data_IF_152081830925
#
_entry.id   IF_152081830925
#
_cell.length_a   1.000
_cell.length_b   1.000
_cell.length_c   1.000
_cell.angle_alpha   90.00
_cell.angle_beta   90.00
_cell.angle_gamma   90.00
#
_symmetry.space_group_name_H-M   'P 1'
#
loop_
_entity.id
_entity.type
_entity.pdbx_description
1 polymer ?
#
# COMPACT_ATOMS: atom_id res chain seq x y z
N UNK A 1 16.59 -7.72 12.70
CA UNK A 1 16.32 -8.50 11.80
C UNK A 1 17.79 -8.91 10.94
N UNK A 2 18.37 -10.19 10.50
CA UNK A 2 19.58 -9.77 9.79
C UNK A 2 19.43 -9.40 8.67
N UNK A 3 20.06 -8.17 8.19
CA UNK A 3 19.91 -7.51 6.70
C UNK A 3 20.53 -8.45 5.95
N UNK A 4 20.53 -9.78 5.69
CA UNK A 4 21.47 -10.91 4.86
C UNK A 4 20.08 -11.05 3.75
N UNK A 5 19.17 -10.86 3.53
CA UNK A 5 18.48 -11.63 2.87
C UNK A 5 18.30 -11.15 1.16
N UNK A 6 18.13 -9.56 1.48
CA UNK A 6 18.02 -8.62 0.29
C UNK A 6 18.98 -8.28 -0.55
N UNK A 7 20.57 -9.12 -0.21
CA UNK A 7 21.69 -8.48 -0.88
C UNK A 7 21.63 -9.24 -1.65
N UNK A 8 20.96 -10.37 -2.03
CA UNK A 8 21.23 -11.56 -3.09
C UNK A 8 20.13 -11.67 -4.20
N UNK A 9 19.02 -10.55 -4.00
CA UNK A 9 18.47 -9.71 -5.00
C UNK A 9 19.14 -8.83 -5.83
N UNK A 10 18.97 -9.01 -6.97
CA UNK A 10 19.42 -7.68 -8.18
C UNK A 10 18.79 -6.49 -7.78
N UNK A 11 19.33 -5.30 -7.99
CA UNK A 11 19.27 -4.19 -8.03
C UNK A 11 17.60 -3.91 -8.55
N UNK A 12 17.55 -4.63 -10.07
CA UNK A 12 16.58 -4.22 -11.07
C UNK A 12 15.33 -4.78 -10.58
N UNK A 13 15.35 -5.42 -9.03
CA UNK A 13 14.00 -6.28 -8.83
C UNK A 13 13.42 -5.35 -7.95
N UNK A 14 11.79 -5.00 -8.37
CA UNK A 14 11.26 -4.46 -8.07
C UNK A 14 11.12 -4.86 -6.68
N UNK A 15 10.52 -4.20 -5.76
CA UNK A 15 10.15 -4.55 -3.84
C UNK A 15 9.24 -3.62 -4.06
N UNK A 16 7.86 -4.62 -3.73
CA UNK A 16 6.43 -4.11 -3.36
C UNK A 16 5.99 -4.21 -1.95
N UNK A 17 6.19 -3.22 -0.98
CA UNK A 17 5.65 -3.46 -0.01
C UNK A 17 4.16 -4.02 0.30
N UNK A 18 3.95 -4.77 1.18
CA UNK A 18 2.36 -5.23 0.85
C UNK A 18 2.05 -4.85 2.41
N UNK A 19 3.01 -4.62 4.13
CA UNK A 19 2.51 -4.70 5.32
C UNK A 19 1.93 -3.47 5.29
N UNK A 20 1.22 -3.52 6.86
CA UNK A 20 0.52 -2.34 7.70
C UNK A 20 1.31 -2.30 8.89
N UNK A 21 1.66 -0.95 9.13
CA UNK A 21 2.13 -0.77 10.66
C UNK A 21 1.17 -1.07 11.55
N UNK A 22 1.42 -1.43 12.18
CA UNK A 22 0.35 -1.46 13.69
C UNK A 22 0.99 -1.25 14.68
N UNK A 23 1.45 -0.67 16.06
CA UNK A 23 1.91 -0.83 17.05
C UNK A 23 1.58 -1.75 17.89
N UNK A 24 0.28 -2.43 17.75
CA UNK A 24 -0.39 -3.30 18.74
C UNK A 24 0.83 -4.76 18.15
N UNK A 25 0.89 -5.02 17.24
CA UNK A 25 1.87 -6.20 16.79
C UNK A 25 2.96 -5.99 16.54
N UNK A 26 3.52 -4.56 16.37
CA UNK A 26 4.76 -4.22 16.09
C UNK A 26 5.48 -3.79 16.83
N UNK A 27 5.01 -3.62 17.90
CA UNK A 27 5.73 -2.58 19.00
C UNK A 27 5.79 -1.38 18.44
N UNK A 28 5.57 -0.51 19.03
CA UNK A 28 5.90 1.29 19.14
C UNK A 28 7.20 1.28 18.14
N UNK A 29 6.86 2.14 16.95
CA UNK A 29 8.51 2.37 16.21
C UNK A 29 8.59 4.09 15.72
N UNK A 30 9.26 4.46 16.93
CA UNK A 30 9.42 6.00 17.00
C UNK A 30 9.65 6.58 15.98
N UNK A 31 9.93 6.52 14.91
CA UNK A 31 10.38 7.44 13.75
C UNK A 31 9.13 7.59 13.04
N UNK A 32 7.67 6.20 13.12
CA UNK A 32 7.14 6.71 12.25
C UNK A 32 6.32 7.18 13.28
N UNK A 33 6.04 6.87 14.50
CA UNK A 33 5.03 7.73 15.42
C UNK A 33 5.50 9.05 15.14
N UNK A 34 7.23 9.42 15.14
CA UNK A 34 7.58 11.19 15.11
C UNK A 34 6.95 11.54 13.40
N UNK A 35 6.28 10.53 12.90
CA UNK A 35 5.49 11.15 11.33
C UNK A 35 5.71 10.73 9.95
N UNK A 36 7.03 9.70 10.27
CA UNK A 36 7.36 9.21 8.73
C UNK A 36 6.79 8.20 8.51
N UNK A 37 6.62 8.14 6.89
CA UNK A 37 5.50 7.19 6.53
C UNK A 37 6.48 5.75 6.71
N UNK A 38 5.85 4.67 6.61
CA UNK A 38 5.87 3.53 6.89
C UNK A 38 6.64 2.63 5.77
N UNK A 39 6.15 3.11 4.67
CA UNK A 39 6.74 3.32 3.49
C UNK A 39 8.61 3.20 3.54
N UNK A 40 8.57 4.63 4.02
CA UNK A 40 9.86 5.40 4.15
C UNK A 40 10.69 4.89 4.86
N UNK A 41 10.25 4.77 6.13
CA UNK A 41 10.78 3.36 6.81
C UNK A 41 11.22 2.23 6.25
N UNK A 42 10.74 1.91 5.76
CA UNK A 42 10.81 0.31 5.35
C UNK A 42 12.06 0.58 4.14
N UNK A 43 11.98 1.32 3.43
CA UNK A 43 12.74 1.82 2.47
C UNK A 43 14.75 2.46 3.00
N UNK A 44 14.23 2.54 4.31
CA UNK A 44 15.36 2.89 5.11
C UNK A 44 16.09 1.33 5.79
N UNK A 45 15.02 0.96 5.98
CA UNK A 45 15.37 -0.41 7.03
C UNK A 45 16.02 -1.14 6.07
N UNK A 46 15.37 -1.25 4.61
CA UNK A 46 16.30 -2.56 3.71
C UNK A 46 17.13 -1.56 2.66
N UNK A 47 17.41 -0.02 2.68
CA UNK A 47 18.26 0.60 2.02
C UNK A 47 18.01 -0.03 0.55
N UNK A 48 16.69 0.02 0.17
CA UNK A 48 16.45 0.14 -1.69
C UNK A 48 15.07 0.24 -1.60
N UNK A 49 14.82 1.04 -3.20
CA UNK A 49 13.67 1.87 -3.08
C UNK A 49 12.01 1.13 -3.33
N UNK A 50 11.17 1.20 -2.47
CA UNK A 50 9.57 0.07 -2.45
C UNK A 50 9.03 1.17 -3.25
N UNK A 51 8.00 0.27 -3.58
CA UNK A 51 6.63 0.39 -3.99
C UNK A 51 5.53 -0.18 -2.97
N UNK A 52 4.51 0.93 -2.85
CA UNK A 52 2.81 0.62 -1.71
C UNK A 52 2.48 0.67 -2.36
N UNK A 53 1.85 -1.09 -1.48
CA UNK A 53 0.52 -0.90 -2.78
C UNK A 53 -0.26 -2.67 -1.83
N UNK A 54 -1.40 -2.70 -2.65
CA UNK A 54 -1.77 -4.05 -2.18
C UNK A 54 -2.63 -4.54 -0.95
N UNK A 55 -1.70 -3.25 -0.24
CA UNK A 55 -2.31 -3.60 1.48
C UNK A 55 -3.37 -3.00 2.31
N UNK A 56 -4.18 -2.37 1.22
CA UNK A 56 -6.02 -1.88 1.64
C UNK A 56 -6.38 -3.10 1.61
N UNK A 57 -6.62 -4.16 1.05
CA UNK A 57 -7.51 -5.08 0.64
C UNK A 57 -7.65 -6.19 1.49
N UNK A 58 -8.39 -6.45 2.05
CA UNK A 58 -8.39 -8.24 2.50
C UNK A 58 -8.00 -9.18 1.56
N UNK A 59 -7.35 -10.54 1.78
CA UNK A 59 -6.72 -10.97 0.98
C UNK A 59 -7.98 -12.21 0.32
N UNK A 60 -8.88 -12.41 1.08
CA UNK A 60 -10.30 -13.12 0.46
C UNK A 60 -10.62 -12.38 -0.44
N UNK A 61 -10.83 -10.95 -1.08
CA UNK A 61 -10.92 -10.56 -2.13
C UNK A 61 -10.47 -10.72 -2.93
N UNK A 62 -8.95 -11.06 -3.15
CA UNK A 62 -8.03 -11.46 -4.38
C UNK A 62 -8.53 -11.76 -4.84
N UNK A 63 -9.12 -13.02 -5.12
CA UNK A 63 -10.09 -14.22 -5.73
C UNK A 63 -10.88 -13.32 -6.41
N UNK A 64 -11.81 -12.27 -6.81
CA UNK A 64 -12.48 -11.60 -7.32
C UNK A 64 -11.91 -10.39 -8.19
N UNK A 65 -10.95 -10.73 -8.64
CA UNK A 65 -10.08 -10.34 -10.28
C UNK A 65 -11.00 -10.47 -11.10
N UNK A 66 -10.98 -9.29 -11.67
CA UNK A 66 -12.17 -9.28 -13.22
C UNK A 66 -11.19 -8.91 -14.26
N UNK A 67 -11.84 -9.18 -15.45
CA UNK A 67 -11.31 -8.75 -16.57
C UNK A 67 -10.67 -7.29 -17.00
N UNK A 68 -9.98 -6.92 -17.61
CA UNK A 68 -9.82 -5.62 -17.70
C UNK A 68 -10.97 -5.05 -18.42
N UNK A 69 -11.84 -5.38 -19.51
CA UNK A 69 -12.87 -5.14 -20.06
C UNK A 69 -14.40 -4.78 -18.85
N UNK A 70 -14.37 -5.35 -17.56
CA UNK A 70 -14.99 -5.20 -16.87
C UNK A 70 -15.26 -3.49 -15.91
N UNK A 71 -16.28 -3.11 -16.24
CA UNK A 71 -17.00 -2.35 -15.38
C UNK A 71 -16.83 -2.32 -13.95
N UNK A 72 -16.04 -1.13 -13.10
CA UNK A 72 -16.46 -1.28 -11.59
C UNK A 72 -15.53 -2.15 -10.88
N UNK A 73 -14.19 -2.55 -11.42
CA UNK A 73 -12.95 -3.06 -10.94
C UNK A 73 -12.91 -2.42 -9.20
N UNK A 74 -12.55 -3.25 -8.35
CA UNK A 74 -11.65 -2.91 -7.27
C UNK A 74 -10.59 -2.30 -7.61
N UNK A 75 -9.94 -0.80 -7.15
CA UNK A 75 -8.95 -0.48 -7.02
C UNK A 75 -7.91 -0.97 -6.11
N UNK A 76 -6.52 -0.79 -6.31
CA UNK A 76 -5.13 -0.55 -5.78
C UNK A 76 -5.01 1.02 -5.48
N UNK A 77 -4.31 1.19 -4.63
CA UNK A 77 -3.51 2.54 -4.65
C UNK A 77 -2.18 2.05 -4.57
N UNK A 78 -1.83 3.21 -5.23
CA UNK A 78 0.25 2.43 -5.39
C UNK A 78 0.76 3.91 -5.36
N UNK A 79 1.76 3.73 -4.23
CA UNK A 79 2.58 4.63 -4.29
C UNK A 79 4.34 4.27 -4.13
N UNK A 80 4.79 5.59 -4.45
CA UNK A 80 6.76 5.09 -5.00
C UNK A 80 6.95 6.35 -5.35
N UNK A 81 8.55 6.49 -5.47
CA UNK A 81 9.38 7.47 -6.24
C UNK A 81 10.08 6.83 -7.73
N UNK A 82 10.26 5.95 -7.49
CA UNK A 82 10.57 5.17 -8.99
C UNK A 82 9.20 5.34 -10.14
N UNK A 83 9.20 5.56 -10.61
CA UNK A 83 8.01 5.84 -12.07
C UNK A 83 7.95 4.88 -12.52
N UNK A 84 9.15 4.60 -13.13
CA UNK A 84 9.09 3.09 -13.86
C UNK A 84 8.75 1.68 -13.17
N UNK A 85 9.31 1.83 -11.62
CA UNK A 85 8.84 0.46 -11.29
C UNK A 85 7.73 0.74 -10.41
N UNK A 86 6.40 1.85 -10.57
CA UNK A 86 5.64 2.34 -10.14
C UNK A 86 4.69 1.87 -11.16
N UNK A 87 4.74 1.93 -12.58
CA UNK A 87 3.83 1.73 -13.75
C UNK A 87 4.57 0.33 -13.71
N UNK A 88 5.34 -0.53 -13.96
CA UNK A 88 4.69 -1.71 -13.61
C UNK A 88 4.11 -2.62 -12.23
N UNK A 89 4.46 -1.62 -11.54
CA UNK A 89 3.53 -2.44 -10.45
C UNK A 89 2.08 -2.20 -10.74
N UNK A 90 1.58 -1.03 -11.18
CA UNK A 90 -0.06 -0.74 -11.77
C UNK A 90 -0.71 -1.44 -12.83
N UNK A 91 0.75 -1.72 -13.83
CA UNK A 91 0.22 -3.16 -14.93
C UNK A 91 0.04 -4.75 -14.26
N UNK A 92 1.21 -4.88 -13.25
CA UNK A 92 0.82 -6.37 -12.77
C UNK A 92 -0.57 -6.00 -11.85
N UNK A 93 -0.95 -5.17 -11.34
CA UNK A 93 -2.60 -5.00 -10.50
C UNK A 93 -3.40 -5.42 -11.34
N UNK A 94 -3.28 -4.28 -12.72
CA UNK A 94 -4.45 -4.54 -14.21
C UNK A 94 -4.20 -6.29 -14.65
N UNK A 95 -2.96 -6.84 -14.68
CA UNK A 95 -3.20 -8.16 -15.02
C UNK A 95 -3.79 -9.53 -14.14
N UNK A 96 -3.97 -8.78 -13.31
CA UNK A 96 -4.39 -9.68 -11.60
C UNK A 96 -5.84 -9.64 -11.88
N UNK A 97 -6.37 -8.56 -12.12
CA UNK A 97 -7.74 -8.68 -12.48
C UNK A 97 -8.64 -6.55 -11.78
N UNK A 98 -7.67 -6.12 -11.27
CA UNK A 98 -7.74 -5.17 -10.65
C UNK A 98 -7.71 -3.58 -10.96
N UNK A 99 -8.12 -2.62 -11.04
CA UNK A 99 -7.47 -1.02 -11.16
C UNK A 99 -6.47 -0.67 -10.36
N UNK A 100 -5.80 0.39 -11.04
CA UNK A 100 -4.37 0.76 -10.23
C UNK A 100 -4.83 2.37 -10.08
N UNK A 101 -4.15 2.68 -8.93
CA UNK A 101 -4.50 4.59 -8.54
C UNK A 101 -3.44 4.80 -8.46
N UNK A 102 -2.81 6.01 -8.74
CA UNK A 102 -1.18 6.69 -8.87
C UNK A 102 -1.74 7.06 -7.39
N UNK A 103 -1.10 6.79 -6.10
CA UNK A 103 -1.10 7.31 -4.82
C UNK A 103 0.04 8.15 -4.74
N UNK A 104 0.55 8.98 -5.54
CA UNK A 104 2.12 9.59 -5.68
C UNK A 104 3.11 8.61 -5.24
N UNK A 105 4.52 9.75 -4.17
CA UNK A 105 5.54 9.25 -3.35
C UNK A 105 4.95 8.73 -2.15
N UNK A 106 6.47 7.66 -1.99
CA UNK A 106 6.62 7.06 -1.39
C UNK A 106 6.32 7.98 0.39
N UNK A 107 6.23 9.33 0.60
CA UNK A 107 5.58 10.06 1.33
C UNK A 107 4.57 10.05 1.76
N UNK A 108 3.86 10.07 0.69
CA UNK A 108 2.09 10.30 0.51
C UNK A 108 1.46 9.22 1.17
N UNK A 109 2.28 7.49 0.84
CA UNK A 109 1.26 6.43 1.08
C UNK A 109 1.01 6.04 2.39
N UNK A 110 1.33 7.70 3.60
CA UNK A 110 0.08 7.10 4.71
C UNK A 110 -1.49 7.01 4.82
N UNK A 111 -1.52 7.58 3.13
CA UNK A 111 -3.13 8.24 2.84
C UNK A 111 -3.79 6.64 2.58
N UNK A 112 -2.93 5.60 2.33
CA UNK A 112 -3.82 4.17 2.44
C UNK A 112 -3.39 3.39 3.23
N UNK A 113 -3.03 3.58 4.83
CA UNK A 113 -2.66 2.94 5.72
C UNK A 113 -3.76 2.50 6.66
N UNK A 114 -3.44 1.67 7.60
CA UNK A 114 -4.28 1.54 8.72
C UNK A 114 -5.04 2.62 9.25
N UNK A 115 -6.60 2.23 9.39
CA UNK A 115 -6.84 3.58 9.47
C UNK A 115 -7.93 5.03 8.62
N UNK A 116 -7.15 4.32 7.41
CA UNK A 116 -7.82 5.65 6.95
C UNK A 116 -8.79 5.14 5.86
N UNK A 117 -9.52 6.18 5.38
CA UNK A 117 -10.70 5.40 4.17
C UNK A 117 -10.35 4.62 3.29
N UNK A 118 -9.13 4.76 2.69
CA UNK A 118 -8.78 3.67 1.56
C UNK A 118 -8.56 2.28 2.15
N UNK A 119 -8.25 2.14 3.75
CA UNK A 119 -7.91 0.82 4.20
C UNK A 119 -9.06 -0.27 4.16
N UNK A 120 -9.14 -1.48 4.02
CA UNK A 120 -9.77 -1.94 4.08
C UNK A 120 -11.49 -2.43 3.26
N UNK A 121 -10.95 -1.63 1.89
CA UNK A 121 -11.96 -1.56 1.53
C UNK A 121 -12.21 -2.17 0.03
N UNK A 122 -13.25 -1.80 -0.96
CA UNK A 122 -13.62 -2.67 -2.34
C UNK A 122 -13.88 -2.08 -3.17
N UNK A 123 -13.50 -0.60 -3.16
CA UNK A 123 -13.86 0.89 -3.55
C UNK A 123 -13.34 0.61 -5.10
N UNK A 124 -14.11 1.18 -5.66
CA UNK A 124 -13.67 1.54 -7.55
C UNK A 124 -12.15 2.91 -7.59
N UNK A 125 -11.95 3.03 -9.07
CA UNK A 125 -10.83 3.81 -9.08
C UNK A 125 -11.26 4.70 -8.50
N UNK A 126 -12.87 5.27 -9.13
CA UNK A 126 -12.87 6.85 -8.30
C UNK A 126 -12.74 7.10 -7.07
N UNK A 127 -13.31 6.04 -6.57
CA UNK A 127 -13.79 6.30 -5.12
C UNK A 127 -12.43 5.69 -4.14
N UNK A 128 -11.67 5.21 -4.91
CA UNK A 128 -10.54 5.21 -4.38
C UNK A 128 -9.43 6.30 -3.96
N UNK A 129 -9.55 7.16 -5.05
CA UNK A 129 -9.06 8.69 -5.77
C UNK A 129 -9.99 9.59 -4.40
N UNK A 130 -10.82 9.46 -4.37
CA UNK A 130 -11.34 10.53 -3.07
C UNK A 130 -11.66 9.68 -2.00
N UNK A 131 -11.08 8.74 -1.54
CA UNK A 131 -10.61 8.15 -0.23
C UNK A 131 -9.31 8.84 0.11
N UNK A 132 -8.24 8.20 -0.61
CA UNK A 132 -7.03 8.85 -0.45
C UNK A 132 -6.96 10.73 -0.03
N UNK A 133 -7.51 11.38 -0.91
CA UNK A 133 -8.04 12.84 -0.83
C UNK A 133 -8.25 13.31 0.38
N UNK A 134 -9.56 12.93 1.12
CA UNK A 134 -9.85 12.64 2.25
C UNK A 134 -9.44 12.26 3.56
N UNK A 135 -8.39 10.96 3.37
CA UNK A 135 -7.63 10.92 4.24
C UNK A 135 -6.95 11.81 5.25
N UNK A 136 -7.04 11.77 6.78
CA UNK A 136 -6.29 12.82 7.57
C UNK A 136 -5.71 12.02 8.28
N UNK A 137 -4.51 12.61 8.72
CA UNK A 137 -3.39 11.70 9.71
C UNK A 137 -3.95 11.86 11.41
N UNK A 138 -5.18 12.66 11.60
CA UNK A 138 -5.65 12.77 12.89
C UNK A 138 -6.52 11.66 13.42
N UNK A 139 -6.73 10.68 11.74
CA UNK A 139 -7.74 9.61 11.96
C UNK A 139 -6.86 8.44 12.54
N UNK A 140 -5.93 8.10 12.23
CA UNK A 140 -4.90 7.22 12.14
C UNK A 140 -4.72 6.49 13.71
N UNK A 141 -5.10 7.71 15.00
CA UNK A 141 -4.75 7.39 16.29
C UNK A 141 -5.94 6.09 16.78
N UNK A 142 -7.16 6.07 15.65
CA UNK A 142 -8.49 5.30 16.38
C UNK A 142 -8.39 3.84 15.62
N UNK A 143 -7.98 3.21 17.17
CA UNK A 143 -8.31 1.72 16.85
C UNK A 143 -8.56 1.53 15.80
N UNK A 144 -8.03 0.77 14.46
CA UNK A 144 -8.42 0.50 13.21
C UNK A 144 -9.08 -0.74 13.70
N UNK A 145 -10.21 -1.56 13.55
CA UNK A 145 -10.57 -2.89 13.16
C UNK A 145 -10.00 -3.17 11.90
N UNK A 146 -8.80 -4.47 11.84
CA UNK A 146 -8.35 -4.97 11.18
C UNK A 146 -9.60 -5.64 9.90
N UNK A 147 -9.09 -6.19 8.97
CA UNK A 147 -9.76 -5.99 7.66
C UNK A 147 -10.71 -7.53 8.31
N UNK A 148 -11.90 -7.26 8.60
CA UNK A 148 -12.86 -8.46 9.18
C UNK A 148 -13.91 -9.04 7.18
N UNK A 149 -13.07 -10.54 7.42
CA UNK A 149 -13.95 -11.26 6.49
C UNK A 149 -15.50 -10.27 6.29
N UNK A 150 -16.17 -9.87 5.20
CA UNK A 150 -17.46 -10.06 5.11
C UNK A 150 -18.12 -11.54 4.93
#
# INVERSE_FOLDING_TARGET
MNQTSLRVVREEVILVDTSNYSANYSGEIEEIEQGISEGRWIEKLISRPVIKSLNTMHYATLVKGRSATAGDRIAFPVSGDDEAAKKVVMNLINDIGFDAVDAGNLDGAWRHQLGTPAFCTNLTASEMQEALFSASKERLCFRAAYCRSN
#
